data_IF_608834843312
#
_entry.id   IF_608834843312
#
_cell.length_a   1.000
_cell.length_b   1.000
_cell.length_c   1.000
_cell.angle_alpha   90.00
_cell.angle_beta   90.00
_cell.angle_gamma   90.00
#
_symmetry.space_group_name_H-M   'P 1'
#
loop_
_entity.id
_entity.type
_entity.pdbx_description
1 polymer ?
#
# COMPACT_ATOMS: atom_id res chain seq x y z
N UNK A 1 -34.79 -1.26 0.54
CA UNK A 1 -34.41 -0.77 -0.50
C UNK A 1 -32.71 -0.63 -0.47
N UNK A 2 -31.73 -1.36 -1.10
CA UNK A 2 -30.86 -1.63 -1.43
C UNK A 2 -30.09 -0.48 -2.17
N UNK A 3 -29.36 -0.14 -2.11
CA UNK A 3 -28.91 0.93 -2.99
C UNK A 3 -27.73 0.63 -3.48
N UNK A 4 -27.50 0.24 -4.89
CA UNK A 4 -26.17 -0.94 -5.95
C UNK A 4 -24.97 0.70 -5.71
N UNK A 5 -24.07 0.62 -4.93
CA UNK A 5 -22.85 1.27 -5.30
C UNK A 5 -22.21 0.74 -6.54
N UNK A 6 -22.33 1.31 -7.98
CA UNK A 6 -21.89 1.69 -9.20
C UNK A 6 -20.21 1.36 -8.90
N UNK A 7 -19.55 -0.03 -9.17
CA UNK A 7 -18.44 0.00 -9.41
C UNK A 7 -18.22 0.42 -11.18
N UNK A 8 -17.54 2.55 -11.25
CA UNK A 8 -16.95 2.52 -12.65
C UNK A 8 -16.08 2.20 -12.92
N UNK A 9 -15.75 1.04 -13.84
CA UNK A 9 -14.06 1.10 -14.17
C UNK A 9 -13.74 2.27 -15.16
N UNK A 10 -12.16 2.18 -14.93
CA UNK A 10 -11.80 3.32 -15.98
C UNK A 10 -9.76 2.98 -15.64
N UNK A 11 -9.50 2.15 -16.08
CA UNK A 11 -8.07 2.49 -16.58
C UNK A 11 -7.55 3.54 -17.29
N UNK A 12 -7.20 4.53 -16.44
CA UNK A 12 -6.01 5.54 -16.98
C UNK A 12 -4.78 5.47 -15.57
N UNK A 13 -3.26 5.72 -15.89
CA UNK A 13 -2.38 5.46 -15.05
C UNK A 13 -2.41 6.99 -14.00
N UNK A 14 -3.06 7.09 -13.26
CA UNK A 14 -2.90 7.97 -12.04
C UNK A 14 -2.99 7.22 -10.99
N UNK A 15 -2.02 7.06 -9.83
CA UNK A 15 -2.17 6.82 -8.76
C UNK A 15 -2.71 7.51 -7.66
N UNK A 16 -3.45 8.07 -7.85
CA UNK A 16 -4.56 9.01 -6.95
C UNK A 16 -4.48 8.26 -5.50
N UNK A 17 -4.07 9.43 -4.67
CA UNK A 17 -4.02 9.66 -3.30
C UNK A 17 -5.89 8.80 -2.89
N UNK A 18 -6.50 8.00 -3.13
CA UNK A 18 -7.75 8.31 -2.95
C UNK A 18 -7.71 8.19 -1.29
N UNK A 19 -8.36 9.05 -0.60
CA UNK A 19 -8.66 9.32 0.77
C UNK A 19 -10.03 9.25 0.76
N UNK A 20 -10.78 8.21 1.47
CA UNK A 20 -11.94 7.87 1.57
C UNK A 20 -12.27 8.20 3.05
N UNK A 21 -12.24 9.66 3.04
CA UNK A 21 -13.00 10.00 4.16
C UNK A 21 -12.25 10.32 5.83
N UNK A 22 -12.99 10.70 7.02
CA UNK A 22 -12.48 11.82 7.61
C UNK A 22 -10.72 11.61 8.56
N UNK A 23 -10.14 13.07 8.41
CA UNK A 23 -8.73 13.08 8.96
C UNK A 23 -8.66 12.07 10.27
N UNK A 24 -7.52 11.85 10.22
CA UNK A 24 -7.04 11.08 11.56
C UNK A 24 -7.15 11.97 12.47
N UNK A 25 -7.68 11.37 13.95
CA UNK A 25 -7.80 11.81 15.03
C UNK A 25 -6.84 11.34 15.87
N UNK A 26 -5.73 12.43 15.73
CA UNK A 26 -4.31 12.54 16.43
C UNK A 26 -4.54 11.52 17.85
N UNK A 27 -4.27 10.39 17.83
CA UNK A 27 -4.00 9.15 19.37
C UNK A 27 -4.90 8.04 18.56
N UNK A 28 -5.19 7.70 17.39
CA UNK A 28 -5.66 6.19 16.85
C UNK A 28 -4.35 5.41 16.42
N UNK A 29 -4.62 4.33 16.71
CA UNK A 29 -3.32 2.86 15.95
C UNK A 29 -3.47 3.43 14.72
N UNK A 30 -1.87 3.42 14.25
CA UNK A 30 -1.91 3.23 12.68
C UNK A 30 -0.84 1.98 12.27
N UNK A 31 -1.28 1.82 11.18
CA UNK A 31 -0.62 0.47 10.58
C UNK A 31 0.66 0.96 9.12
N UNK A 32 1.60 0.62 9.15
CA UNK A 32 2.54 0.67 7.76
C UNK A 32 2.49 -0.91 7.42
N UNK A 33 1.83 -0.91 6.13
CA UNK A 33 1.98 -2.29 5.24
C UNK A 33 2.92 -1.71 3.74
N UNK A 34 3.66 -2.72 3.22
CA UNK A 34 4.57 -2.39 2.36
C UNK A 34 5.75 -2.79 2.43
N UNK A 35 6.73 -1.88 1.28
CA UNK A 35 7.89 -2.37 1.03
C UNK A 35 9.11 -1.78 1.66
N UNK A 36 10.10 -1.34 1.33
CA UNK A 36 11.59 -1.00 1.48
C UNK A 36 10.86 0.43 2.30
N UNK A 37 10.18 1.31 1.68
CA UNK A 37 9.72 2.39 1.68
C UNK A 37 9.25 2.80 3.01
N UNK A 38 8.20 1.97 3.26
CA UNK A 38 7.88 1.75 4.89
C UNK A 38 8.64 1.34 5.77
N UNK A 39 9.40 0.04 5.63
CA UNK A 39 10.51 -0.63 6.22
C UNK A 39 11.33 0.67 7.04
N UNK A 40 12.13 1.41 6.35
CA UNK A 40 13.04 2.03 6.62
C UNK A 40 12.36 3.26 7.33
N UNK A 41 11.31 3.74 7.73
CA UNK A 41 10.61 4.48 8.68
C UNK A 41 10.76 4.09 10.01
N UNK A 42 11.38 2.76 10.67
CA UNK A 42 11.87 2.27 11.70
C UNK A 42 13.20 3.08 12.09
N UNK A 43 13.95 3.67 11.20
CA UNK A 43 15.17 4.31 11.67
C UNK A 43 15.04 5.82 11.64
N UNK A 44 13.19 6.17 12.07
CA UNK A 44 13.44 7.14 12.03
C UNK A 44 12.23 7.63 12.76
N UNK A 45 12.48 7.77 14.50
CA UNK A 45 11.57 7.47 15.25
C UNK A 45 10.48 8.63 15.55
N UNK A 46 11.07 9.81 15.49
CA UNK A 46 10.95 11.21 15.46
C UNK A 46 9.37 11.85 14.32
N UNK A 47 9.69 10.72 13.12
CA UNK A 47 8.50 10.93 12.04
C UNK A 47 7.31 10.26 12.21
N UNK A 48 7.59 9.42 13.31
CA UNK A 48 6.41 8.13 13.27
C UNK A 48 5.32 8.59 14.20
N UNK A 49 3.62 8.25 13.62
CA UNK A 49 3.62 8.55 14.85
C UNK A 49 3.42 7.63 15.90
N UNK A 50 3.25 7.98 17.50
CA UNK A 50 3.07 7.18 18.45
C UNK A 50 2.96 5.85 18.77
N UNK A 51 1.46 5.48 17.93
CA UNK A 51 1.17 4.10 18.01
C UNK A 51 1.36 3.55 16.48
N UNK A 52 2.27 3.40 16.20
CA UNK A 52 2.42 3.17 14.43
C UNK A 52 3.35 1.42 14.73
N UNK A 53 2.08 0.54 14.10
CA UNK A 53 3.05 -0.78 14.23
C UNK A 53 3.12 -0.99 12.25
N UNK A 54 4.65 -1.19 12.37
CA UNK A 54 5.25 -1.25 10.92
C UNK A 54 5.40 -2.47 10.34
N UNK A 55 4.45 -2.98 9.47
CA UNK A 55 4.59 -4.23 8.80
C UNK A 55 4.83 -4.03 7.30
N UNK A 56 5.83 -3.32 7.33
CA UNK A 56 7.27 -2.83 5.58
C UNK A 56 8.21 -3.91 6.14
N UNK A 57 8.86 -4.46 4.40
CA UNK A 57 9.75 -5.05 4.30
C UNK A 57 10.37 -4.70 3.29
N UNK A 58 11.64 -5.08 3.64
CA UNK A 58 12.57 -4.52 2.53
C UNK A 58 12.47 -5.73 1.23
N UNK A 59 12.58 -4.97 -0.17
CA UNK A 59 12.65 -6.14 -1.45
C UNK A 59 11.35 -6.59 -1.50
N UNK A 60 10.27 -6.92 -1.21
CA UNK A 60 8.88 -7.59 -1.09
C UNK A 60 8.25 -7.06 -2.36
N UNK A 61 7.54 -8.00 -2.54
CA UNK A 61 6.17 -7.85 -3.98
C UNK A 61 4.69 -7.20 -2.96
N UNK A 62 4.14 -6.76 -3.89
CA UNK A 62 2.87 -6.55 -3.47
C UNK A 62 1.94 -7.76 -3.44
N UNK A 63 2.55 -8.86 -3.36
CA UNK A 63 2.00 -10.24 -2.82
C UNK A 63 1.77 -10.15 -1.17
N UNK A 64 3.34 -9.66 -0.82
CA UNK A 64 3.49 -9.47 0.56
C UNK A 64 2.36 -8.85 1.11
N UNK A 65 1.78 -7.54 1.03
CA UNK A 65 0.95 -7.22 1.09
C UNK A 65 -0.57 -7.36 1.28
N UNK A 66 -0.52 -8.09 0.09
CA UNK A 66 -1.96 -9.13 0.36
C UNK A 66 -1.61 -10.02 1.44
N UNK A 67 -0.76 -10.86 1.76
CA UNK A 67 -0.31 -11.96 2.96
C UNK A 67 -0.72 -11.08 4.23
N UNK A 68 0.14 -10.34 4.09
CA UNK A 68 0.03 -9.30 5.71
C UNK A 68 -1.59 -8.65 5.91
N UNK A 69 -2.25 -8.29 4.98
CA UNK A 69 -3.60 -7.76 5.12
C UNK A 69 -4.48 -7.74 6.46
N UNK A 70 -4.52 -9.42 6.11
CA UNK A 70 -5.26 -9.89 7.71
C UNK A 70 -4.35 -9.68 9.22
N UNK A 71 -3.27 -9.43 8.95
CA UNK A 71 -2.30 -9.28 10.64
C UNK A 71 -2.51 -8.02 10.16
N UNK A 72 -2.50 -6.90 9.64
CA UNK A 72 -3.22 -5.71 9.70
C UNK A 72 -4.24 -4.95 10.12
N UNK A 73 -5.53 -5.82 9.67
CA UNK A 73 -6.44 -5.50 10.07
C UNK A 73 -6.96 -5.74 11.39
N UNK A 74 -6.49 -7.45 12.02
CA UNK A 74 -6.28 -7.73 12.85
C UNK A 74 -6.08 -6.90 14.43
N UNK A 75 -5.33 -6.04 13.76
CA UNK A 75 -4.82 -4.83 15.08
C UNK A 75 -6.24 -3.69 15.00
N UNK A 76 -7.16 -3.95 14.51
CA UNK A 76 -8.21 -2.90 14.20
C UNK A 76 -8.00 -1.34 14.84
N UNK A 77 -6.79 -0.77 13.18
CA UNK A 77 -6.46 0.64 13.42
C UNK A 77 -7.40 1.25 13.40
N UNK A 78 -6.83 2.63 13.19
CA UNK A 78 -7.67 3.61 13.02
C UNK A 78 -7.09 4.24 11.32
N UNK A 79 -6.03 3.72 11.24
CA UNK A 79 -5.32 3.63 9.42
C UNK A 79 -4.66 3.00 9.35
N UNK A 80 -4.72 2.52 7.67
CA UNK A 80 -3.62 1.82 7.39
C UNK A 80 -3.03 2.54 5.97
N UNK A 81 -1.73 3.26 5.93
CA UNK A 81 -1.15 3.27 4.96
C UNK A 81 -0.45 1.95 4.03
N UNK A 82 -0.60 1.70 3.02
CA UNK A 82 0.06 0.98 2.06
C UNK A 82 0.66 1.67 0.77
N UNK A 83 2.17 1.07 0.85
CA UNK A 83 3.37 1.25 -0.15
C UNK A 83 3.71 0.58 -1.16
N UNK A 84 3.43 0.10 -2.12
CA UNK A 84 4.45 -1.40 -2.81
C UNK A 84 3.98 -1.09 -4.22
N UNK A 85 4.40 -2.10 -4.60
CA UNK A 85 4.86 -2.15 -6.62
C UNK A 85 6.07 -1.87 -7.16
N UNK A 86 7.28 -1.10 -6.42
CA UNK A 86 8.09 -0.62 -7.51
C UNK A 86 9.08 -2.28 -7.47
N UNK A 87 9.49 -3.06 -6.57
CA UNK A 87 9.86 -4.45 -6.90
C UNK A 87 9.04 -5.11 -7.11
N UNK A 88 7.88 -5.05 -8.09
CA UNK A 88 7.05 -5.42 -8.89
C UNK A 88 7.52 -5.58 -10.58
N UNK A 89 7.35 -3.88 -10.42
CA UNK A 89 8.03 -3.69 -11.93
C UNK A 89 9.26 -3.91 -12.07
N UNK A 90 10.41 -3.92 -10.82
CA UNK A 90 12.05 -4.56 -10.96
C UNK A 90 11.89 -6.26 -11.87
N UNK A 91 10.60 -6.83 -10.90
CA UNK A 91 10.94 -8.14 -10.96
C UNK A 91 9.94 -8.71 -12.19
N UNK A 92 9.52 -7.33 -13.22
CA UNK A 92 8.60 -7.48 -14.31
C UNK A 92 7.69 -8.22 -14.13
N UNK A 93 6.93 -7.96 -13.46
CA UNK A 93 5.48 -8.37 -13.17
C UNK A 93 4.92 -7.07 -13.52
N UNK A 94 3.53 -7.70 -14.18
CA UNK A 94 2.63 -6.71 -14.93
C UNK A 94 1.90 -6.01 -14.20
N UNK A 95 1.00 -4.84 -14.27
CA UNK A 95 -0.25 -4.02 -13.63
C UNK A 95 -0.97 -4.91 -12.77
N UNK A 96 -1.73 -6.04 -14.07
CA UNK A 96 -2.88 -7.06 -13.23
C UNK A 96 -2.22 -7.28 -12.33
N UNK A 97 -0.90 -8.17 -11.74
CA UNK A 97 -0.90 -8.82 -10.78
C UNK A 97 -0.69 -7.44 -9.89
N UNK A 98 -0.27 -6.90 -9.80
CA UNK A 98 -0.09 -5.44 -9.03
C UNK A 98 -1.11 -5.04 -7.98
N UNK A 99 -2.60 -5.00 -9.33
CA UNK A 99 -3.65 -4.54 -9.27
C UNK A 99 -4.33 -5.75 -8.01
N UNK A 100 -4.33 -6.73 -9.09
CA UNK A 100 -5.33 -8.03 -8.05
C UNK A 100 -4.20 -8.38 -6.81
N UNK A 101 -3.37 -8.24 -6.33
CA UNK A 101 -3.00 -8.35 -4.72
C UNK A 101 -3.44 -6.71 -3.91
N UNK A 102 -3.52 -5.83 -4.36
CA UNK A 102 -3.87 -4.71 -3.96
C UNK A 102 -5.34 -4.84 -3.36
N UNK A 103 -6.15 -4.79 -4.71
CA UNK A 103 -7.80 -5.24 -4.45
C UNK A 103 -7.59 -6.76 -3.52
N UNK A 104 -6.72 -7.28 -3.74
CA UNK A 104 -7.07 -8.95 -2.30
C UNK A 104 -6.59 -8.26 -0.65
N UNK A 105 -5.88 -7.53 -0.63
CA UNK A 105 -5.43 -6.65 0.45
C UNK A 105 -6.96 -5.60 0.85
N UNK A 106 -7.56 -4.76 0.22
CA UNK A 106 -8.33 -3.83 0.36
C UNK A 106 -9.46 -4.64 1.49
N UNK A 107 -9.91 -6.11 0.22
CA UNK A 107 -11.06 -7.03 0.30
C UNK A 107 -11.05 -7.77 1.45
N UNK A 108 -9.54 -7.81 2.18
CA UNK A 108 -9.00 -8.61 3.60
C UNK A 108 -9.33 -7.29 4.93
N UNK A 109 -8.69 -6.36 4.75
CA UNK A 109 -9.26 -5.28 5.22
C UNK A 109 -10.51 -4.90 5.88
N UNK A 110 -11.39 -4.53 4.44
CA UNK A 110 -12.56 -4.37 4.89
C UNK A 110 -13.11 -5.35 6.01
N UNK A 111 -12.53 -6.28 5.19
CA UNK A 111 -13.66 -7.53 6.33
C UNK A 111 -13.00 -8.00 7.48
N UNK A 112 -12.12 -7.56 8.01
CA UNK A 112 -11.63 -7.63 8.82
C UNK A 112 -11.64 -6.22 10.03
N UNK A 113 -12.02 -5.29 9.29
CA UNK A 113 -11.76 -4.08 10.26
C UNK A 113 -12.59 -2.85 9.48
N UNK A 114 -13.75 -3.02 8.90
CA UNK A 114 -14.53 -2.30 8.37
C UNK A 114 -14.68 -0.84 8.78
N UNK A 115 -14.21 -0.52 9.76
CA UNK A 115 -14.00 1.24 10.66
C UNK A 115 -12.63 1.60 10.12
N UNK A 116 -11.60 0.77 9.86
CA UNK A 116 -10.50 1.73 9.51
C UNK A 116 -9.98 2.28 8.12
N UNK A 117 -9.37 3.40 8.20
CA UNK A 117 -9.04 4.29 6.80
C UNK A 117 -7.85 3.47 6.04
N UNK A 118 -8.22 3.28 4.68
CA UNK A 118 -6.87 2.55 3.83
C UNK A 118 -6.42 3.83 3.22
N UNK A 119 -5.46 3.94 2.98
CA UNK A 119 -4.14 4.74 2.21
C UNK A 119 -3.15 4.16 1.58
N UNK A 120 -3.87 4.38 -0.09
CA UNK A 120 -2.67 3.60 -0.58
C UNK A 120 -1.93 4.49 -1.54
N UNK A 121 -1.07 4.36 -1.67
CA UNK A 121 0.21 5.48 -1.84
C UNK A 121 1.07 5.10 -3.22
N UNK A 122 0.84 6.30 -3.78
CA UNK A 122 1.68 6.23 -5.78
C UNK A 122 2.74 5.84 -5.48
N UNK A 123 3.34 4.51 -6.16
CA UNK A 123 4.60 3.94 -6.55
C UNK A 123 5.39 5.20 -6.63
N UNK A 124 6.25 5.60 -5.89
CA UNK A 124 7.76 6.68 -6.24
C UNK A 124 8.18 6.41 -7.93
N UNK A 125 8.83 7.51 -8.38
CA UNK A 125 9.59 7.54 -9.53
C UNK A 125 10.61 6.86 -9.30
N UNK A 126 11.10 6.51 -10.13
CA UNK A 126 12.69 6.33 -9.94
C UNK A 126 13.43 6.69 -11.01
N UNK A 127 14.71 7.29 -10.63
CA UNK A 127 15.58 8.06 -11.41
C UNK A 127 16.46 6.87 -12.19
N UNK A 128 15.57 6.63 -13.30
CA UNK A 128 16.56 5.50 -14.42
C UNK A 128 18.22 6.03 -14.65
N UNK A 129 18.64 6.76 -14.61
CA UNK A 129 19.94 7.55 -14.91
C UNK A 129 20.74 6.62 -13.83
N UNK A 130 20.13 6.45 -12.20
CA UNK A 130 21.28 6.27 -11.65
C UNK A 130 20.63 4.48 -11.01
N UNK A 131 19.24 3.59 -11.52
CA UNK A 131 18.97 2.78 -11.47
C UNK A 131 18.24 2.35 -12.86
N UNK A 132 19.42 1.99 -13.96
CA UNK A 132 19.08 1.36 -15.41
C UNK A 132 18.12 0.17 -15.00
N UNK A 133 16.79 -0.04 -15.72
CA UNK A 133 15.56 -0.32 -16.05
C UNK A 133 16.04 -1.66 -16.63
N UNK A 134 15.58 -3.02 -16.17
CA UNK A 134 15.91 -4.58 -16.49
C UNK A 134 15.38 -4.31 -18.42
N UNK A 135 14.81 -3.30 -18.85
CA UNK A 135 14.88 -3.94 -20.63
C UNK A 135 16.09 -2.16 -20.85
N UNK A 136 17.01 -2.32 -19.78
CA UNK A 136 18.09 -1.24 -20.77
C UNK A 136 19.32 -1.84 -19.88
N UNK A 137 19.38 -3.08 -19.90
CA UNK A 137 20.48 -4.27 -19.41
C UNK A 137 20.92 -4.67 -21.00
N UNK A 138 20.76 -4.13 -21.91
CA UNK A 138 21.18 -4.99 -22.98
C UNK A 138 22.03 -3.85 -23.82
N UNK A 139 23.45 -3.27 -23.87
CA UNK A 139 24.18 -2.95 -24.34
C UNK A 139 25.76 -3.16 -23.93
#
# INVERSE_FOLDING_TARGET
MRNPIRFFAFCRLAVLLIVLTPQASWGEPVVFLGDSMLYGFDNYPDLRPKELVNLGASSTLSSYVASRAGEAASLKPGSIFIATGINDISSNKDQAFLAANIDSALGTIEAGSSATRIYVHATLPVNFAYFPSPSRRTT
#
